data_IF_762343551332
#
_entry.id   IF_762343551332
#
_cell.length_a   1.000
_cell.length_b   1.000
_cell.length_c   1.000
_cell.angle_alpha   90.00
_cell.angle_beta   90.00
_cell.angle_gamma   90.00
#
_symmetry.space_group_name_H-M   'P 1'
#
loop_
_entity.id
_entity.type
_entity.pdbx_description
1 polymer ?
#
# COMPACT_ATOMS: atom_id res chain seq x y z
N UNK A 1 -7.00 18.38 -22.10
CA UNK A 1 -7.71 18.94 -20.64
C UNK A 1 -7.26 17.97 -19.73
N UNK A 2 -5.81 18.04 -19.28
CA UNK A 2 -4.36 18.03 -18.82
C UNK A 2 -5.41 18.75 -16.63
N UNK A 3 -5.41 17.46 -16.47
CA UNK A 3 -4.66 17.32 -15.06
C UNK A 3 -4.75 18.39 -14.07
N UNK A 4 -5.46 18.22 -13.32
CA UNK A 4 -5.66 18.78 -11.94
C UNK A 4 -5.17 18.38 -11.25
N UNK A 5 -3.76 18.80 -10.69
CA UNK A 5 -3.12 18.54 -9.25
C UNK A 5 -3.34 19.12 -8.42
N UNK A 6 -3.77 18.43 -7.61
CA UNK A 6 -4.30 19.38 -6.37
C UNK A 6 -3.35 18.97 -4.92
N UNK A 7 -2.14 19.51 -4.76
CA UNK A 7 -1.36 20.02 -4.23
C UNK A 7 -1.97 20.15 -2.40
N UNK A 8 -2.01 19.06 -1.44
CA UNK A 8 -2.24 19.60 0.24
C UNK A 8 -0.53 19.50 0.49
N UNK A 9 -1.04 20.52 1.45
CA UNK A 9 0.69 21.40 2.28
C UNK A 9 0.60 20.30 3.52
N UNK A 10 1.84 19.75 3.35
CA UNK A 10 2.88 19.61 4.80
C UNK A 10 3.72 20.83 4.85
N UNK A 11 4.01 21.66 6.03
CA UNK A 11 4.91 22.59 6.05
C UNK A 11 6.50 22.34 5.98
N UNK A 12 7.17 22.69 5.12
CA UNK A 12 8.37 23.25 4.89
C UNK A 12 8.55 24.64 4.39
N UNK A 13 9.22 25.61 4.85
CA UNK A 13 9.34 26.81 4.91
C UNK A 13 10.62 26.98 3.73
N UNK A 14 10.03 27.47 3.03
CA UNK A 14 11.12 28.19 1.66
C UNK A 14 11.68 27.33 0.76
N UNK A 15 10.69 27.41 -0.83
CA UNK A 15 11.72 27.30 -2.05
C UNK A 15 10.63 26.74 -3.05
N UNK A 16 10.67 26.76 -4.17
CA UNK A 16 9.77 26.46 -5.31
C UNK A 16 10.25 25.57 -5.36
N UNK A 17 9.47 24.21 -5.34
CA UNK A 17 9.56 23.10 -6.33
C UNK A 17 8.01 21.99 -6.05
N UNK A 18 8.36 20.98 -6.81
CA UNK A 18 6.93 20.19 -7.35
C UNK A 18 6.49 19.33 -6.25
N UNK A 19 5.78 19.79 -5.30
CA UNK A 19 5.39 19.04 -4.27
C UNK A 19 4.74 18.02 -4.18
N UNK A 20 4.16 16.77 -5.09
CA UNK A 20 3.91 15.84 -5.43
C UNK A 20 4.19 15.05 -5.47
N UNK A 21 5.50 14.88 -6.01
CA UNK A 21 6.90 13.83 -6.27
C UNK A 21 7.82 14.47 -6.13
N UNK A 22 7.71 14.85 -4.46
CA UNK A 22 9.60 15.54 -4.95
C UNK A 22 10.54 14.01 -4.56
N UNK A 23 10.34 13.36 -4.07
CA UNK A 23 11.00 12.32 -4.07
C UNK A 23 10.66 11.27 -5.40
N UNK A 24 11.38 10.86 -6.15
CA UNK A 24 11.57 9.82 -7.74
C UNK A 24 11.13 8.55 -6.85
N UNK A 25 10.76 8.59 -5.74
CA UNK A 25 9.89 7.45 -5.20
C UNK A 25 8.31 7.87 -3.90
N UNK A 26 7.61 6.56 -4.49
CA UNK A 26 6.32 6.73 -4.03
C UNK A 26 6.20 5.47 -2.95
N UNK A 27 5.72 5.83 -1.53
CA UNK A 27 5.36 5.13 -0.92
C UNK A 27 3.83 5.07 -0.65
N UNK A 28 3.61 3.44 0.06
CA UNK A 28 2.41 3.13 -0.37
C UNK A 28 1.67 3.04 0.79
N UNK A 29 2.44 3.02 1.77
CA UNK A 29 1.46 3.72 2.85
C UNK A 29 1.15 5.32 3.06
N UNK A 30 1.88 5.91 2.46
CA UNK A 30 2.34 7.38 2.69
C UNK A 30 1.18 7.89 2.14
N UNK A 31 1.02 8.01 0.54
CA UNK A 31 0.48 8.00 -0.21
C UNK A 31 -1.58 7.89 0.25
N UNK A 32 -1.53 6.36 0.66
CA UNK A 32 -2.78 5.48 1.03
C UNK A 32 -3.18 6.91 2.11
N UNK A 33 -2.34 7.10 3.32
CA UNK A 33 -2.59 7.94 4.36
C UNK A 33 -2.83 9.07 4.30
N UNK A 34 -2.26 9.87 3.21
CA UNK A 34 -2.54 11.07 2.49
C UNK A 34 -3.81 11.06 1.54
N UNK A 35 -4.40 10.32 1.24
CA UNK A 35 -5.48 10.04 0.36
C UNK A 35 -6.70 9.94 1.52
N UNK A 36 -6.33 9.58 2.79
CA UNK A 36 -7.90 9.96 3.69
C UNK A 36 -8.17 11.46 3.63
N UNK A 37 -7.21 12.34 3.81
CA UNK A 37 -7.65 13.53 3.86
C UNK A 37 -8.34 14.25 2.43
N UNK A 38 -7.48 13.70 1.40
CA UNK A 38 -7.80 14.34 0.08
C UNK A 38 -9.53 13.98 -0.12
N UNK A 39 -10.09 13.03 -0.04
CA UNK A 39 -11.48 12.67 -0.09
C UNK A 39 -12.85 13.68 0.40
N UNK A 40 -12.44 14.88 1.43
CA UNK A 40 -13.49 16.22 1.78
C UNK A 40 -13.09 17.29 0.89
N UNK A 41 -12.14 16.85 0.06
CA UNK A 41 -11.60 17.99 -0.85
C UNK A 41 -11.97 17.51 -2.30
N UNK A 42 -11.42 16.83 -2.97
CA UNK A 42 -11.95 15.64 -4.26
C UNK A 42 -11.50 14.61 -3.93
N UNK A 43 -12.76 13.80 -3.83
CA UNK A 43 -12.89 12.06 -4.03
C UNK A 43 -12.33 11.22 -5.00
N UNK A 44 -12.06 12.51 -6.56
CA UNK A 44 -11.69 11.22 -7.55
C UNK A 44 -10.10 11.35 -7.46
N UNK A 45 -9.48 12.27 -6.63
CA UNK A 45 -8.02 11.88 -6.38
C UNK A 45 -7.79 10.65 -5.28
N UNK A 46 -8.42 10.56 -4.34
CA UNK A 46 -8.50 9.37 -3.64
C UNK A 46 -8.79 8.12 -4.63
N UNK A 47 -10.06 8.00 -4.99
CA UNK A 47 -10.39 6.74 -6.19
C UNK A 47 -9.05 6.55 -7.08
N UNK A 48 -8.25 7.55 -7.70
CA UNK A 48 -7.24 7.39 -8.54
C UNK A 48 -5.78 6.92 -7.59
N UNK A 49 -5.72 7.40 -6.38
CA UNK A 49 -4.73 6.47 -5.38
C UNK A 49 -5.20 5.16 -5.50
N UNK A 50 -6.47 4.98 -5.21
CA UNK A 50 -6.67 3.32 -4.83
C UNK A 50 -6.15 2.62 -6.15
N UNK A 51 -6.49 3.16 -7.22
CA UNK A 51 -6.53 2.54 -8.35
C UNK A 51 -4.59 2.29 -8.61
N UNK A 52 -4.18 3.28 -8.45
CA UNK A 52 -2.50 3.50 -9.01
C UNK A 52 -2.29 2.12 -7.49
N UNK A 53 -2.08 2.59 -6.38
CA UNK A 53 -1.69 1.27 -5.05
C UNK A 53 -2.30 -0.18 -5.55
N UNK A 54 -3.32 -0.46 -6.13
CA UNK A 54 -3.85 -1.77 -6.76
C UNK A 54 -2.77 -2.24 -7.81
N UNK A 55 -2.27 -1.33 -8.32
CA UNK A 55 -1.08 -1.94 -9.94
C UNK A 55 0.06 -2.28 -8.79
N UNK A 56 0.46 -1.87 -7.78
CA UNK A 56 1.68 -2.12 -7.01
C UNK A 56 1.61 -3.31 -6.05
N UNK A 57 0.32 -4.04 -6.27
CA UNK A 57 0.19 -5.16 -5.56
C UNK A 57 0.61 -6.83 -6.05
N UNK A 58 1.61 -7.54 -5.78
CA UNK A 58 1.74 -8.51 -6.28
C UNK A 58 0.51 -9.77 -6.16
N UNK A 59 0.70 -10.80 -7.15
CA UNK A 59 -0.21 -11.43 -7.65
C UNK A 59 -0.14 -12.27 -6.16
N UNK A 60 0.73 -12.30 -5.52
CA UNK A 60 0.67 -13.51 -3.52
C UNK A 60 -0.26 -12.72 -2.65
N UNK A 61 -0.48 -10.91 -2.84
CA UNK A 61 -1.18 -10.40 -2.36
C UNK A 61 -0.32 -9.64 -1.43
N UNK A 62 0.68 -9.35 -1.41
CA UNK A 62 1.36 -8.28 -0.72
C UNK A 62 1.91 -7.32 -1.84
N UNK A 63 2.55 -6.47 -1.43
CA UNK A 63 2.70 -4.93 -2.12
C UNK A 63 3.95 -5.07 -2.50
N UNK A 64 4.39 -4.04 -3.29
CA UNK A 64 5.80 -2.74 -3.04
C UNK A 64 5.36 -2.00 -1.63
N UNK A 65 6.60 -1.82 -1.23
CA UNK A 65 6.88 -0.88 -0.24
C UNK A 65 7.16 0.60 -0.44
N UNK A 66 7.87 0.88 -1.16
CA UNK A 66 7.49 1.63 -2.02
C UNK A 66 8.23 1.65 -3.34
N UNK A 67 7.82 2.13 -4.64
CA UNK A 67 8.59 2.36 -5.87
C UNK A 67 8.97 3.56 -6.59
N UNK A 68 9.54 2.95 -7.52
CA UNK A 68 10.19 4.89 -9.01
C UNK A 68 8.85 4.51 -9.60
N UNK A 69 7.83 5.61 -9.96
CA UNK A 69 7.16 5.20 -11.35
C UNK A 69 8.13 5.23 -12.84
N UNK A 70 9.60 5.80 -12.85
CA UNK A 70 9.81 5.74 -14.03
C UNK A 70 10.56 4.73 -14.68
N UNK A 71 11.29 4.09 -13.32
CA UNK A 71 12.14 3.17 -13.27
C UNK A 71 11.05 1.52 -13.76
N UNK A 72 10.34 1.47 -13.02
CA UNK A 72 9.38 0.58 -12.38
C UNK A 72 10.26 -0.52 -11.45
N UNK A 73 11.31 0.07 -10.82
CA UNK A 73 11.74 -0.46 -9.57
C UNK A 73 11.20 -0.13 -8.51
N UNK A 74 10.97 -0.90 -7.50
CA UNK A 74 10.39 -0.49 -6.03
C UNK A 74 10.95 -1.97 -5.36
N UNK A 75 10.81 -1.57 -3.96
CA UNK A 75 11.04 -2.28 -2.80
C UNK A 75 10.10 -3.24 -2.26
N UNK A 76 10.31 -5.14 -2.38
CA UNK A 76 9.61 -5.77 -2.00
C UNK A 76 10.17 -5.75 -0.87
N UNK A 77 9.20 -6.17 0.79
CA UNK A 77 9.23 -5.84 1.43
C UNK A 77 8.43 -7.03 2.49
N UNK A 78 9.00 -7.23 3.99
CA UNK A 78 7.66 -8.04 4.90
C UNK A 78 7.24 -7.06 5.32
N UNK A 79 7.07 -5.71 5.54
CA UNK A 79 6.45 -4.66 6.26
C UNK A 79 4.84 -5.46 6.57
N UNK A 80 4.08 -5.17 7.32
CA UNK A 80 3.02 -6.19 7.67
C UNK A 80 1.92 -5.02 7.35
N UNK A 81 1.95 -3.71 7.90
CA UNK A 81 1.06 -3.33 7.59
C UNK A 81 0.47 -2.46 6.34
N UNK A 82 1.47 -2.35 5.34
CA UNK A 82 1.28 -1.93 4.13
C UNK A 82 0.28 -2.79 3.14
N UNK A 83 -0.03 -3.82 3.60
CA UNK A 83 -1.30 -4.74 3.50
C UNK A 83 -2.66 -4.35 3.09
N UNK A 84 -2.85 -3.75 4.50
CA UNK A 84 -4.25 -2.96 5.58
C UNK A 84 -4.47 -1.77 4.87
N UNK A 85 -3.64 -0.91 4.39
CA UNK A 85 -3.93 0.31 4.01
C UNK A 85 -5.04 0.99 2.68
N UNK A 86 -4.45 -0.64 1.64
CA UNK A 86 -5.38 -0.49 0.61
C UNK A 86 -6.88 -0.74 0.70
N UNK A 87 -7.03 -1.47 1.61
CA UNK A 87 -8.27 -1.88 2.23
C UNK A 87 -8.68 -1.17 2.76
N UNK A 88 -8.32 -0.54 4.07
CA UNK A 88 -8.83 0.46 4.75
C UNK A 88 -9.16 1.74 3.77
N UNK A 89 -8.48 2.59 3.39
CA UNK A 89 -8.87 4.31 2.07
C UNK A 89 -10.01 3.48 1.72
N UNK A 90 -9.86 2.42 0.87
CA UNK A 90 -11.45 1.80 0.02
C UNK A 90 -12.61 1.62 0.80
N UNK A 91 -12.45 1.25 1.74
CA UNK A 91 -13.44 1.19 2.63
C UNK A 91 -14.00 2.08 3.15
N UNK A 92 -12.95 3.27 3.41
CA UNK A 92 -13.48 4.58 3.88
C UNK A 92 -14.15 5.68 2.71
N UNK A 93 -13.20 5.53 1.84
CA UNK A 93 -13.84 5.85 0.54
C UNK A 93 -15.16 6.00 0.24
N UNK A 94 -15.37 4.77 0.02
CA UNK A 94 -16.50 4.57 -0.20
C UNK A 94 -17.96 4.98 0.77
N UNK A 95 -17.52 4.43 2.00
CA UNK A 95 -18.15 5.06 2.85
C UNK A 95 -18.62 6.71 2.57
N UNK A 96 -17.65 7.29 2.52
CA UNK A 96 -17.77 8.88 2.06
C UNK A 96 -18.38 9.14 0.45
N UNK A 97 -18.54 8.51 0.01
CA UNK A 97 -19.34 8.74 -1.41
C UNK A 97 -19.91 8.04 -1.59
N UNK A 98 -20.64 6.91 -1.34
CA UNK A 98 -21.12 5.54 -1.47
C UNK A 98 -20.78 5.41 -3.09
N UNK A 99 -19.63 5.62 -4.01
CA UNK A 99 -19.37 5.41 -5.09
C UNK A 99 -18.97 3.33 -4.84
N UNK A 100 -19.95 2.96 -4.88
CA UNK A 100 -19.82 1.18 -5.31
C UNK A 100 -19.16 0.99 -6.61
N UNK A 101 -18.87 1.63 -7.40
CA UNK A 101 -18.50 0.96 -8.75
C UNK A 101 -16.81 0.72 -8.95
N UNK A 102 -16.28 1.55 -7.62
CA UNK A 102 -14.80 1.44 -7.45
C UNK A 102 -14.65 0.31 -7.42
N UNK A 103 -15.65 -0.68 -6.77
CA UNK A 103 -14.99 -2.08 -6.97
C UNK A 103 -14.46 -3.05 -8.16
N UNK A 104 -15.85 -2.45 -9.06
CA UNK A 104 -15.14 -3.13 -10.07
C UNK A 104 -14.34 -2.80 -11.12
N UNK A 105 -13.42 -1.71 -11.18
CA UNK A 105 -12.06 -1.33 -11.50
C UNK A 105 -11.19 -2.32 -11.80
N UNK A 106 -10.82 -2.94 -12.91
CA UNK A 106 -9.34 -3.72 -12.92
C UNK A 106 -8.70 -3.41 -13.26
N UNK A 107 -7.56 -4.03 -12.29
CA UNK A 107 -6.17 -3.46 -12.68
C UNK A 107 -5.02 -4.55 -12.64
N UNK A 108 -4.33 -4.76 -13.13
CA UNK A 108 -2.77 -5.67 -13.31
C UNK A 108 -2.38 -5.72 -11.74
N UNK A 109 -1.84 -7.00 -11.82
CA UNK A 109 -0.93 -7.12 -10.48
C UNK A 109 0.27 -7.21 -10.76
N UNK A 110 1.28 -6.89 -9.90
CA UNK A 110 2.47 -6.83 -10.61
C UNK A 110 3.12 -8.63 -10.41
N UNK A 111 4.14 -8.92 -11.28
CA UNK A 111 5.16 -10.07 -10.79
C UNK A 111 6.08 -9.39 -10.70
N UNK A 112 7.07 -11.23 -9.57
CA UNK A 112 8.04 -10.83 -8.91
C UNK A 112 8.30 -11.72 -8.24
N UNK A 113 9.43 -12.86 -8.09
CA UNK A 113 9.63 -13.90 -6.91
C UNK A 113 9.46 -13.45 -5.50
N UNK A 114 8.37 -13.81 -5.08
CA UNK A 114 8.61 -13.73 -3.66
C UNK A 114 9.90 -13.59 -2.60
N UNK A 115 9.57 -12.79 -1.84
CA UNK A 115 11.04 -13.28 -0.56
C UNK A 115 11.41 -14.69 0.20
N UNK A 116 12.27 -14.76 -0.12
CA UNK A 116 13.07 -15.65 0.54
C UNK A 116 12.91 -15.80 1.66
N UNK A 117 13.10 -17.30 2.32
CA UNK A 117 12.62 -17.87 4.01
C UNK A 117 13.97 -16.63 4.63
N UNK A 118 14.00 -15.76 5.37
CA UNK A 118 15.00 -14.80 5.93
C UNK A 118 15.42 -13.98 5.39
N UNK A 119 15.10 -13.25 4.05
CA UNK A 119 14.84 -12.23 3.51
C UNK A 119 13.73 -11.43 3.54
N UNK A 120 14.59 -10.35 4.65
CA UNK A 120 12.98 -9.31 4.49
C UNK A 120 12.86 -8.65 3.61
N UNK A 121 13.60 -7.64 2.97
CA UNK A 121 13.91 -6.75 1.10
C UNK A 121 14.46 -7.28 0.29
N UNK A 122 14.01 -7.12 -0.61
CA UNK A 122 14.49 -6.63 -2.20
C UNK A 122 13.66 -5.71 -3.01
N UNK A 123 14.81 -4.78 -3.28
CA UNK A 123 15.39 -3.68 -4.13
C UNK A 123 15.12 -4.81 -6.16
N UNK A 124 14.02 -4.32 -7.12
CA UNK A 124 14.19 -5.17 -8.18
C UNK A 124 13.27 -4.36 -9.04
N UNK A 125 13.30 -4.56 -10.47
CA UNK A 125 12.41 -4.27 -11.44
C UNK A 125 11.02 -5.22 -11.55
N UNK A 126 9.99 -4.86 -11.03
CA UNK A 126 8.75 -5.24 -10.54
C UNK A 126 7.60 -4.85 -12.37
N UNK A 127 7.72 -5.83 -13.00
CA UNK A 127 6.80 -5.52 -14.47
C UNK A 127 5.58 -6.22 -14.00
N UNK A 128 4.45 -5.38 -15.03
CA UNK A 128 3.41 -6.18 -14.23
C UNK A 128 3.34 -7.19 -15.39
N UNK A 129 1.90 -8.26 -14.00
CA UNK A 129 1.31 -9.66 -14.68
C UNK A 129 0.30 -9.44 -15.72
N UNK A 130 -0.03 -10.60 -16.16
CA UNK A 130 -0.76 -11.34 -17.01
C UNK A 130 -2.21 -11.07 -16.53
N UNK A 131 -2.05 -11.44 -15.23
CA UNK A 131 -3.15 -11.42 -14.07
C UNK A 131 -3.70 -10.53 -13.76
N UNK A 132 -5.37 -9.75 -13.73
CA UNK A 132 -6.09 -8.63 -13.52
C UNK A 132 -6.93 -9.09 -12.46
N UNK A 133 -7.22 -8.15 -11.72
CA UNK A 133 -8.33 -8.39 -10.39
C UNK A 133 -8.73 -6.91 -10.70
N UNK A 134 -10.03 -6.48 -9.93
CA UNK A 134 -11.15 -6.14 -9.78
C UNK A 134 -10.16 -5.34 -8.57
N UNK A 135 -10.77 -4.33 -8.13
CA UNK A 135 -9.98 -3.22 -6.82
C UNK A 135 -10.76 -4.02 -5.81
N UNK A 136 -11.99 -4.91 -5.87
CA UNK A 136 -12.59 -5.52 -4.60
C UNK A 136 -11.60 -6.92 -4.55
N UNK A 137 -10.98 -7.31 -5.72
CA UNK A 137 -9.94 -8.74 -5.00
C UNK A 137 -8.66 -8.84 -4.80
N UNK A 138 -8.34 -6.97 -5.42
CA UNK A 138 -6.83 -6.53 -4.77
C UNK A 138 -6.98 -6.80 -3.07
N UNK A 139 -8.24 -5.91 -2.92
CA UNK A 139 -8.52 -5.90 -1.17
C UNK A 139 -8.61 -7.15 -0.76
N UNK A 140 -9.47 -7.89 -1.04
CA UNK A 140 -9.70 -9.37 -0.45
C UNK A 140 -8.01 -10.10 -0.59
N UNK A 141 -7.27 -10.46 -1.24
CA UNK A 141 -6.12 -10.92 -1.70
C UNK A 141 -5.19 -10.10 -0.32
N UNK A 142 -4.92 -8.82 -0.71
CA UNK A 142 -4.65 -8.11 1.08
C UNK A 142 -4.78 -8.31 1.99
N UNK A 143 -6.29 -8.78 2.45
CA UNK A 143 -6.30 -8.87 3.69
C UNK A 143 -6.34 -10.32 3.63
N UNK A 144 -6.34 -11.46 3.05
CA UNK A 144 -6.07 -12.78 3.07
C UNK A 144 -4.59 -13.40 3.05
N UNK A 145 -3.27 -12.08 2.44
CA UNK A 145 -2.51 -12.27 2.71
C UNK A 145 -1.64 -11.75 3.99
N UNK A 146 -2.66 -10.95 4.93
CA UNK A 146 -2.12 -10.57 6.00
C UNK A 146 -2.75 -11.26 6.97
N UNK A 147 -3.64 -12.43 6.65
CA UNK A 147 -3.85 -13.71 8.09
C UNK A 147 -2.85 -14.35 7.80
N UNK A 148 -1.93 -13.92 8.70
CA UNK A 148 -0.58 -14.79 9.45
C UNK A 148 -0.83 -14.29 10.83
N UNK A 149 -1.09 -15.25 11.45
CA UNK A 149 -0.76 -15.46 13.12
C UNK A 149 0.63 -15.93 13.31
N UNK A 150 0.91 -15.30 14.80
CA UNK A 150 1.80 -16.31 15.77
C UNK A 150 0.79 -17.16 16.91
N UNK A 151 1.90 -17.57 17.61
CA UNK A 151 1.12 -18.36 18.81
C UNK A 151 0.59 -17.80 20.10
N UNK A 152 0.26 -16.39 19.94
CA UNK A 152 -0.64 -15.55 20.69
C UNK A 152 -2.13 -15.36 20.34
N UNK A 153 -2.78 -16.13 18.54
CA UNK A 153 -3.30 -15.30 18.11
C UNK A 153 -3.34 -13.73 17.54
N UNK A 154 -2.21 -13.03 17.44
CA UNK A 154 -1.90 -11.90 17.00
C UNK A 154 -1.23 -11.86 15.66
N UNK A 155 -1.60 -11.13 15.08
CA UNK A 155 -1.06 -10.96 13.53
C UNK A 155 0.69 -10.65 13.55
N UNK A 156 0.89 -11.80 12.94
CA UNK A 156 2.80 -11.75 12.56
C UNK A 156 3.15 -10.50 12.32
N UNK A 157 3.95 -9.44 13.23
CA UNK A 157 4.89 -8.26 12.32
C UNK A 157 5.54 -8.32 11.52
N UNK A 158 5.92 -9.34 10.52
CA UNK A 158 6.93 -9.39 9.99
C UNK A 158 8.09 -9.03 9.96
N UNK A 159 8.85 -8.50 8.90
CA UNK A 159 9.86 -7.30 8.81
C UNK A 159 9.99 -5.99 9.49
N UNK A 160 8.63 -5.62 9.93
CA UNK A 160 7.98 -3.94 10.79
C UNK A 160 6.42 -3.80 10.26
N UNK A 161 5.70 -3.10 11.23
CA UNK A 161 4.55 -2.92 10.77
C UNK A 161 4.65 -1.01 10.57
N UNK A 162 3.76 -0.43 11.33
CA UNK A 162 3.75 1.12 11.23
C UNK A 162 4.84 1.74 11.91
N UNK A 163 5.35 0.78 12.76
CA UNK A 163 6.67 1.83 13.69
C UNK A 163 8.03 0.63 12.64
N UNK A 164 8.70 1.51 11.84
CA UNK A 164 9.76 1.27 10.73
C UNK A 164 10.59 0.74 11.92
N UNK A 165 10.84 0.94 13.24
CA UNK A 165 12.02 1.01 14.38
C UNK A 165 11.73 -0.60 14.30
N UNK A 166 10.53 -1.39 14.25
CA UNK A 166 10.87 -2.57 15.37
C UNK A 166 10.94 -3.88 13.70
N UNK A 167 12.02 -3.28 13.13
CA UNK A 167 12.07 -4.19 12.01
C UNK A 167 13.24 -5.45 12.28
N UNK A 168 13.35 -5.56 13.62
CA UNK A 168 14.34 -6.89 14.16
C UNK A 168 13.24 -8.02 14.75
N UNK A 169 12.28 -7.16 15.54
CA UNK A 169 11.17 -8.03 15.74
C UNK A 169 10.59 -9.38 15.99
N UNK A 170 10.31 -9.22 14.57
CA UNK A 170 9.59 -10.13 14.11
C UNK A 170 10.16 -10.88 12.19
N UNK A 171 11.68 -10.61 12.09
CA UNK A 171 12.41 -10.80 10.93
C UNK A 171 12.51 -12.33 10.91
N UNK A 172 13.06 -12.97 12.36
CA UNK A 172 12.79 -14.36 12.42
C UNK A 172 11.01 -15.02 12.49
N UNK A 173 10.17 -14.39 12.21
CA UNK A 173 9.05 -15.16 12.13
C UNK A 173 8.19 -15.08 13.21
N UNK A 174 8.60 -14.82 14.50
CA UNK A 174 8.21 -14.92 15.54
C UNK A 174 7.44 -13.66 16.72
N UNK A 175 7.48 -12.31 15.95
CA UNK A 175 7.28 -11.46 16.37
C UNK A 175 5.72 -11.24 15.94
N UNK A 176 4.50 -10.37 17.04
CA UNK A 176 3.65 -10.37 16.73
C UNK A 176 3.35 -8.90 16.98
N UNK A 177 2.38 -7.60 16.06
CA UNK A 177 2.02 -6.71 16.34
C UNK A 177 0.28 -6.73 16.59
N UNK A 178 0.60 -6.35 18.18
CA UNK A 178 -1.18 -6.06 18.48
C UNK A 178 -1.58 -4.03 17.72
N UNK A 179 -0.80 -3.41 17.18
CA UNK A 179 -1.70 -2.88 16.63
C UNK A 179 -2.01 -2.88 15.42
N UNK A 180 -1.50 -4.04 14.55
CA UNK A 180 -2.31 -4.33 13.07
C UNK A 180 -3.56 -4.98 13.46
N UNK A 181 -3.69 -5.63 14.94
CA UNK A 181 -4.86 -6.27 15.24
C UNK A 181 -6.07 -4.84 15.15
N UNK A 182 -5.71 -3.93 15.36
CA UNK A 182 -7.02 -2.71 15.06
C UNK A 182 -7.52 -2.76 13.75
N UNK A 183 -6.90 -3.48 12.57
CA UNK A 183 -7.41 -3.13 11.03
C UNK A 183 -8.61 -4.91 11.37
N UNK A 184 -8.77 -5.66 12.42
CA UNK A 184 -9.53 -6.75 11.98
C UNK A 184 -10.55 -6.63 13.17
N UNK A 185 -10.84 -5.32 14.00
CA UNK A 185 -12.34 -5.14 14.51
C UNK A 185 -12.80 -4.10 13.88
#
# INVERSE_FOLDING_TARGET
MDGLYIKLLAVDYGEKQDFINLEELSGYRDQLQDAIAIKYVNPNITKEQIITHSKHQFVEGDVEHWWHEETKKGIRTRFSDDLLWLPFVLSDYIKYTNDYSILDVVTKYKKGEPLEEGIDERYDKYEDSEIEGTIYEHAIRAIEHSFKFGDNGLPKIGSGDWNDGFSTVGNKGKGESVWLRIFYV
#
